data_IF_811824693861
#
_entry.id   IF_811824693861
#
_cell.length_a   1.000
_cell.length_b   1.000
_cell.length_c   1.000
_cell.angle_alpha   90.00
_cell.angle_beta   90.00
_cell.angle_gamma   90.00
#
_symmetry.space_group_name_H-M   'P 1'
#
loop_
_entity.id
_entity.type
_entity.pdbx_description
1 polymer ?
#
# COMPACT_ATOMS: atom_id res chain seq x y z
N UNK A 1 23.15 -30.73 -3.08
CA UNK A 1 24.04 -30.12 -4.40
C UNK A 1 25.18 -31.28 -4.47
N UNK A 2 26.23 -32.47 -5.41
CA UNK A 2 26.65 -32.94 -5.17
C UNK A 2 28.38 -32.37 -4.94
N UNK A 3 29.06 -33.01 -4.15
CA UNK A 3 30.18 -32.08 -3.96
C UNK A 3 31.50 -31.61 -5.43
N UNK A 4 31.91 -31.01 -5.53
CA UNK A 4 32.62 -30.21 -6.59
C UNK A 4 33.64 -31.13 -6.79
N UNK A 5 34.49 -31.99 -6.20
CA UNK A 5 35.62 -32.18 -6.17
C UNK A 5 35.38 -33.92 -6.86
N UNK A 6 35.72 -34.11 -7.92
CA UNK A 6 35.40 -35.29 -8.57
C UNK A 6 36.51 -36.36 -7.86
N UNK A 7 36.65 -37.06 -7.10
CA UNK A 7 37.61 -37.97 -6.54
C UNK A 7 37.86 -39.46 -7.39
N UNK A 8 37.64 -38.93 -8.90
CA UNK A 8 37.55 -39.88 -9.74
C UNK A 8 39.29 -40.46 -9.34
N UNK A 9 39.53 -41.17 -8.54
CA UNK A 9 41.05 -42.41 -8.54
C UNK A 9 40.68 -43.12 -9.53
N UNK A 10 40.67 -42.95 -10.92
CA UNK A 10 41.14 -44.17 -11.66
C UNK A 10 42.72 -44.06 -11.52
N UNK A 11 43.28 -45.27 -10.52
CA UNK A 11 44.14 -45.63 -11.08
C UNK A 11 44.69 -46.77 -11.34
N UNK A 12 45.05 -46.59 -12.59
CA UNK A 12 45.36 -47.88 -13.35
C UNK A 12 46.16 -48.88 -12.74
N UNK A 13 45.64 -50.08 -13.14
CA UNK A 13 46.68 -51.27 -12.75
C UNK A 13 47.66 -51.59 -11.97
N UNK A 14 47.35 -51.92 -10.70
CA UNK A 14 48.15 -52.51 -10.28
C UNK A 14 47.30 -52.82 -8.97
N UNK A 15 46.60 -53.77 -8.88
CA UNK A 15 45.71 -54.66 -7.98
C UNK A 15 45.52 -54.35 -6.54
N UNK A 16 44.87 -53.29 -6.58
CA UNK A 16 43.93 -53.04 -5.59
C UNK A 16 42.47 -52.09 -6.05
N UNK A 17 41.95 -53.08 -6.45
CA UNK A 17 40.24 -52.88 -6.51
C UNK A 17 39.82 -52.99 -5.38
N UNK A 18 39.67 -51.52 -4.81
CA UNK A 18 38.91 -50.80 -4.45
C UNK A 18 38.32 -49.62 -4.60
N UNK A 19 37.22 -49.81 -5.40
CA UNK A 19 36.40 -48.88 -5.76
C UNK A 19 36.31 -48.36 -4.11
N UNK A 20 37.11 -47.38 -3.67
CA UNK A 20 36.55 -46.18 -2.25
C UNK A 20 35.76 -45.14 -2.85
N UNK A 21 34.39 -45.38 -3.44
CA UNK A 21 33.25 -44.49 -3.15
C UNK A 21 33.63 -43.82 -2.04
N UNK A 22 34.02 -42.84 -1.35
CA UNK A 22 33.87 -42.72 -0.49
C UNK A 22 32.30 -41.60 0.10
N UNK A 23 31.23 -42.52 0.10
CA UNK A 23 30.27 -41.79 0.35
C UNK A 23 30.50 -41.01 1.70
N UNK A 24 31.62 -40.56 2.58
CA UNK A 24 31.33 -40.02 3.39
C UNK A 24 30.74 -38.64 3.55
N UNK A 25 30.30 -38.18 4.68
CA UNK A 25 29.33 -36.33 4.57
C UNK A 25 31.00 -36.11 5.82
N UNK A 26 32.32 -35.78 5.59
CA UNK A 26 33.07 -35.64 6.26
C UNK A 26 33.03 -34.20 5.64
N UNK A 27 32.43 -33.52 5.06
CA UNK A 27 32.70 -32.30 4.74
C UNK A 27 31.16 -31.20 5.50
N UNK A 28 31.51 -31.07 6.58
CA UNK A 28 30.66 -30.18 7.11
C UNK A 28 30.11 -29.09 6.34
N UNK A 29 28.62 -28.56 6.26
CA UNK A 29 28.15 -27.83 5.38
C UNK A 29 28.20 -26.67 6.65
N UNK A 30 29.03 -25.90 5.95
CA UNK A 30 29.23 -24.82 7.04
C UNK A 30 28.14 -23.38 6.30
N UNK A 31 27.25 -23.42 7.73
CA UNK A 31 26.12 -22.65 7.75
C UNK A 31 26.45 -21.29 7.61
N UNK A 32 25.91 -20.11 7.00
CA UNK A 32 26.51 -18.95 7.16
C UNK A 32 25.76 -18.41 8.47
N UNK A 33 26.32 -17.03 9.62
CA UNK A 33 26.05 -16.72 10.71
C UNK A 33 25.04 -15.19 10.04
N UNK A 34 25.30 -15.27 8.69
CA UNK A 34 24.77 -14.40 7.97
C UNK A 34 23.46 -14.38 7.24
N UNK A 35 22.08 -14.03 7.77
CA UNK A 35 20.92 -14.43 6.46
C UNK A 35 20.92 -13.16 5.76
N UNK A 36 20.82 -13.68 4.20
CA UNK A 36 20.64 -12.57 3.56
C UNK A 36 19.14 -11.95 4.02
N UNK A 37 19.26 -10.47 3.56
CA UNK A 37 18.31 -9.93 4.18
C UNK A 37 17.31 -9.56 3.24
N UNK A 38 15.97 -9.56 3.75
CA UNK A 38 14.78 -9.73 2.51
C UNK A 38 14.50 -8.03 2.73
N UNK A 39 13.98 -8.04 1.22
CA UNK A 39 13.39 -6.83 0.61
C UNK A 39 12.02 -6.86 1.33
N UNK A 40 11.53 -5.93 1.72
CA UNK A 40 10.00 -5.32 1.84
C UNK A 40 9.32 -3.97 1.02
N UNK A 41 8.19 -4.66 0.72
CA UNK A 41 7.41 -3.62 0.38
C UNK A 41 7.53 -2.22 0.50
N UNK A 42 7.06 -0.80 0.39
CA UNK A 42 7.13 0.07 1.13
C UNK A 42 5.42 0.65 1.58
N UNK A 43 5.25 0.42 2.72
CA UNK A 43 3.87 0.87 3.09
C UNK A 43 4.16 2.42 3.03
N UNK A 44 2.51 2.76 2.89
CA UNK A 44 2.35 4.29 2.76
C UNK A 44 1.07 4.66 3.77
N UNK A 45 0.40 3.54 3.83
CA UNK A 45 -0.89 4.23 4.88
C UNK A 45 -0.74 5.01 5.59
N UNK A 46 0.46 4.86 6.59
CA UNK A 46 0.82 6.10 7.86
C UNK A 46 0.72 7.66 7.26
N UNK A 47 1.36 7.47 6.04
CA UNK A 47 1.37 9.10 5.64
C UNK A 47 0.33 9.39 4.63
N UNK A 48 -0.04 8.60 4.33
CA UNK A 48 -1.64 9.11 3.39
C UNK A 48 -3.36 9.29 4.44
N UNK A 49 -2.62 8.19 5.07
CA UNK A 49 -4.17 8.49 6.29
C UNK A 49 -4.17 9.29 7.17
N UNK A 50 -5.65 9.74 8.14
CA UNK A 50 -5.86 10.61 8.86
C UNK A 50 -5.79 9.85 10.33
N UNK A 51 -4.83 10.00 11.35
CA UNK A 51 -4.98 8.80 12.68
C UNK A 51 -5.47 9.55 14.21
N UNK A 52 -5.60 10.72 13.69
CA UNK A 52 -6.40 12.15 14.50
C UNK A 52 -6.72 11.83 15.69
N UNK A 53 -7.88 10.23 15.31
CA UNK A 53 -9.23 9.69 16.09
C UNK A 53 -8.78 8.59 16.43
N UNK A 54 -7.09 8.03 16.61
CA UNK A 54 -6.88 7.04 16.94
C UNK A 54 -6.37 7.09 18.82
N UNK A 55 -6.60 7.53 19.23
CA UNK A 55 -6.66 8.04 20.70
C UNK A 55 -7.84 7.78 21.37
N UNK A 56 -8.75 8.24 20.94
CA UNK A 56 -9.92 7.86 21.43
C UNK A 56 -10.63 6.74 21.23
N UNK A 57 -9.93 6.37 20.44
CA UNK A 57 -10.45 4.53 20.09
C UNK A 57 -9.79 3.48 21.27
N UNK A 58 -8.57 3.95 21.54
CA UNK A 58 -7.83 3.04 22.67
C UNK A 58 -8.28 2.70 23.95
N UNK A 59 -9.34 3.76 24.20
CA UNK A 59 -9.65 3.66 25.63
C UNK A 59 -10.94 2.73 25.67
N UNK A 60 -12.03 2.90 24.96
CA UNK A 60 -13.02 1.76 24.97
C UNK A 60 -13.65 2.23 24.04
N UNK A 61 -14.47 1.06 23.16
CA UNK A 61 -15.11 0.80 21.63
C UNK A 61 -14.75 0.41 20.64
N UNK A 62 -15.62 -0.13 20.25
CA UNK A 62 -15.28 -0.77 18.38
C UNK A 62 -15.88 0.45 17.91
N UNK A 63 -16.58 1.72 17.89
CA UNK A 63 -16.97 1.99 16.89
C UNK A 63 -16.47 3.75 17.37
N UNK A 64 -16.48 4.69 16.15
CA UNK A 64 -16.13 6.14 16.56
C UNK A 64 -17.34 6.95 15.64
N UNK A 65 -17.77 7.99 15.98
CA UNK A 65 -18.38 8.74 15.39
C UNK A 65 -18.29 9.77 15.22
N UNK A 66 -17.49 10.13 13.85
CA UNK A 66 -17.19 11.27 13.44
C UNK A 66 -17.96 12.44 13.12
N UNK A 67 -18.62 12.97 13.22
CA UNK A 67 -19.60 14.28 13.11
C UNK A 67 -18.95 15.44 12.24
N UNK A 68 -19.77 15.24 10.24
CA UNK A 68 -19.06 16.70 9.66
C UNK A 68 -20.31 17.75 10.10
N UNK A 69 -19.52 18.31 9.49
CA UNK A 69 -20.41 20.50 9.66
C UNK A 69 -21.49 20.06 8.39
N UNK A 70 -22.57 20.40 9.28
CA UNK A 70 -23.92 20.52 7.76
C UNK A 70 -23.63 21.64 7.23
N UNK A 71 -24.26 21.76 6.24
CA UNK A 71 -23.84 23.05 5.03
C UNK A 71 -25.07 23.86 5.06
N UNK A 72 -25.20 24.85 5.42
CA UNK A 72 -25.62 25.91 5.66
C UNK A 72 -26.04 26.99 4.05
N UNK A 73 -27.25 27.01 4.07
CA UNK A 73 -27.40 27.54 2.51
C UNK A 73 -27.64 28.98 2.86
N UNK A 74 -27.08 29.91 2.09
CA UNK A 74 -27.20 30.91 2.28
C UNK A 74 -28.31 32.00 1.10
N UNK A 75 -29.14 32.77 1.84
CA UNK A 75 -30.20 33.19 0.91
C UNK A 75 -30.31 35.11 0.83
N UNK A 76 -30.84 35.29 -0.29
CA UNK A 76 -30.68 36.56 -1.00
C UNK A 76 -31.70 36.89 0.26
N UNK A 77 -31.08 38.76 0.68
CA UNK A 77 -32.37 39.24 1.41
C UNK A 77 -33.16 40.29 0.79
N UNK A 78 -34.37 40.24 0.73
CA UNK A 78 -35.33 41.32 0.69
C UNK A 78 -36.05 42.32 1.66
N UNK A 79 -36.17 43.13 1.59
CA UNK A 79 -36.69 44.17 2.57
C UNK A 79 -37.91 43.97 2.38
N UNK A 80 -38.96 43.28 3.47
CA UNK A 80 -40.19 43.05 4.23
C UNK A 80 -40.22 41.33 3.63
N UNK A 81 -39.11 40.64 3.40
CA UNK A 81 -39.68 39.34 3.11
C UNK A 81 -39.68 38.49 4.80
N UNK A 82 -40.25 37.60 4.94
CA UNK A 82 -40.72 36.79 6.05
C UNK A 82 -38.84 35.62 5.78
N UNK A 83 -38.28 35.86 6.92
CA UNK A 83 -36.97 34.93 7.17
C UNK A 83 -37.59 33.01 7.27
N UNK A 84 -37.06 32.68 6.30
CA UNK A 84 -36.91 30.67 6.98
C UNK A 84 -36.07 30.44 7.23
N UNK A 85 -35.72 29.91 8.73
CA UNK A 85 -35.17 29.49 9.52
C UNK A 85 -34.94 27.64 8.85
N UNK A 86 -33.48 27.18 8.46
CA UNK A 86 -33.18 26.02 8.70
C UNK A 86 -32.51 25.60 9.91
N UNK A 87 -32.99 23.91 9.93
CA UNK A 87 -32.57 22.91 10.98
C UNK A 87 -31.42 22.40 10.43
N UNK A 88 -30.38 22.69 11.00
CA UNK A 88 -29.21 21.96 10.19
C UNK A 88 -29.14 20.78 10.87
N UNK A 89 -29.00 19.97 10.32
CA UNK A 89 -28.69 18.18 10.92
C UNK A 89 -27.28 17.89 10.15
N UNK A 90 -26.59 17.38 11.23
CA UNK A 90 -25.03 17.11 11.12
C UNK A 90 -24.76 15.40 10.35
N UNK A 91 -24.50 15.58 9.75
CA UNK A 91 -24.50 13.91 8.96
C UNK A 91 -23.24 12.98 9.80
N UNK A 92 -23.09 12.42 10.09
CA UNK A 92 -22.75 11.28 11.07
C UNK A 92 -21.54 10.17 10.20
N UNK A 93 -20.63 10.37 10.44
CA UNK A 93 -20.19 9.15 9.59
C UNK A 93 -19.18 8.01 10.82
N UNK A 94 -19.85 6.73 10.60
CA UNK A 94 -18.99 5.63 11.77
C UNK A 94 -17.90 5.11 11.32
N UNK A 95 -16.80 5.40 12.58
CA UNK A 95 -15.83 4.57 11.80
C UNK A 95 -15.68 3.15 12.90
N UNK A 96 -15.54 1.79 12.04
CA UNK A 96 -15.92 0.63 12.90
C UNK A 96 -14.48 0.10 12.38
N UNK A 97 -13.82 -0.63 14.09
CA UNK A 97 -13.00 -1.32 14.22
C UNK A 97 -13.51 -2.55 13.99
N UNK A 98 -13.00 -3.47 12.66
CA UNK A 98 -13.84 -4.81 12.65
C UNK A 98 -12.94 -5.73 11.77
N UNK A 99 -11.56 -5.14 11.69
CA UNK A 99 -10.52 -5.93 11.23
C UNK A 99 -9.65 -6.41 11.53
N UNK A 100 -9.07 -7.47 11.97
CA UNK A 100 -8.09 -8.15 12.71
C UNK A 100 -7.03 -8.76 11.92
N UNK A 101 -5.55 -8.66 11.75
CA UNK A 101 -4.67 -9.55 11.50
C UNK A 101 -3.76 -10.09 12.68
N UNK A 102 -3.49 -11.42 12.17
CA UNK A 102 -2.14 -11.86 13.53
C UNK A 102 -1.00 -12.15 12.76
N UNK A 103 -0.22 -12.71 13.85
CA UNK A 103 0.99 -13.84 13.54
C UNK A 103 0.89 -14.71 14.14
N UNK A 104 1.42 -16.01 13.99
CA UNK A 104 1.59 -16.71 15.24
C UNK A 104 2.92 -17.90 14.18
N UNK A 105 3.75 -18.58 15.27
CA UNK A 105 5.04 -18.97 15.03
C UNK A 105 5.67 -19.68 16.04
N UNK A 106 6.28 -20.93 15.82
CA UNK A 106 6.85 -21.39 16.88
C UNK A 106 8.19 -22.14 16.73
N UNK A 107 8.92 -21.73 17.49
CA UNK A 107 10.58 -21.98 17.58
C UNK A 107 10.58 -23.13 18.54
N UNK A 108 11.22 -24.04 17.98
CA UNK A 108 12.25 -25.33 18.79
C UNK A 108 13.02 -25.04 19.76
N UNK A 109 13.03 -25.34 20.69
CA UNK A 109 14.30 -25.41 21.85
C UNK A 109 15.82 -25.66 20.86
N UNK A 110 15.57 -26.72 20.22
CA UNK A 110 16.66 -27.44 20.03
C UNK A 110 17.14 -26.51 18.59
N UNK A 111 16.29 -26.35 17.56
CA UNK A 111 16.75 -25.23 16.75
C UNK A 111 17.28 -23.92 17.18
N UNK A 112 17.20 -23.42 18.16
CA UNK A 112 17.47 -22.38 18.75
C UNK A 112 18.71 -22.58 18.71
N UNK A 113 18.89 -23.36 20.19
CA UNK A 113 20.25 -23.91 20.51
C UNK A 113 21.15 -24.19 19.50
N UNK A 114 21.04 -24.93 18.58
CA UNK A 114 21.87 -25.39 17.66
C UNK A 114 22.13 -23.88 16.44
N UNK A 115 21.33 -23.07 16.71
CA UNK A 115 21.41 -21.71 15.05
C UNK A 115 22.26 -20.73 15.77
N UNK A 116 23.14 -20.56 15.23
CA UNK A 116 23.93 -19.50 15.67
C UNK A 116 23.48 -18.32 15.88
N UNK A 117 22.70 -17.51 14.90
CA UNK A 117 21.72 -16.10 14.89
C UNK A 117 20.41 -16.46 16.01
N UNK A 118 20.29 -15.11 16.39
CA UNK A 118 18.97 -15.60 17.13
C UNK A 118 17.72 -15.28 16.05
N UNK A 119 16.84 -16.35 16.02
CA UNK A 119 16.03 -16.78 15.40
C UNK A 119 14.65 -16.35 15.56
N UNK A 120 14.71 -15.89 16.90
CA UNK A 120 13.13 -15.38 17.29
C UNK A 120 12.92 -13.66 17.40
N UNK A 121 14.22 -12.66 17.15
CA UNK A 121 13.93 -11.48 16.86
C UNK A 121 14.00 -11.15 15.27
N UNK A 122 15.14 -12.18 14.79
CA UNK A 122 14.20 -12.06 13.31
C UNK A 122 13.10 -12.58 12.40
N UNK A 123 12.49 -13.65 13.10
CA UNK A 123 11.65 -14.01 12.91
C UNK A 123 10.21 -12.97 13.02
N UNK A 124 10.37 -12.52 14.46
CA UNK A 124 9.48 -11.50 14.46
C UNK A 124 9.42 -10.05 13.89
N UNK A 125 11.02 -9.75 13.76
CA UNK A 125 11.09 -8.42 13.05
C UNK A 125 10.37 -8.88 11.68
N UNK A 126 10.88 -9.57 11.16
CA UNK A 126 10.26 -10.43 9.41
C UNK A 126 8.23 -10.56 9.29
N UNK A 127 7.62 -11.54 10.88
CA UNK A 127 6.79 -10.92 10.56
C UNK A 127 5.69 -9.82 11.10
N UNK A 128 6.50 -8.66 11.97
CA UNK A 128 6.22 -7.42 11.63
C UNK A 128 5.99 -6.69 10.61
N UNK A 129 6.63 -6.93 9.73
CA UNK A 129 6.61 -6.15 8.46
C UNK A 129 5.90 -7.00 7.42
N UNK A 130 6.41 -8.00 7.60
CA UNK A 130 4.73 -8.65 6.93
C UNK A 130 3.65 -8.12 7.19
N UNK A 131 3.56 -8.15 8.71
CA UNK A 131 2.06 -7.58 9.14
C UNK A 131 1.51 -6.33 8.34
N UNK A 132 2.47 -5.51 8.35
CA UNK A 132 2.26 -3.97 8.12
C UNK A 132 2.00 -4.22 6.91
N UNK A 133 2.56 -4.97 6.23
CA UNK A 133 2.40 -4.74 4.15
C UNK A 133 1.39 -4.95 4.17
N UNK A 134 0.58 -6.60 5.09
CA UNK A 134 -1.21 -6.27 5.06
C UNK A 134 -1.56 -5.35 5.50
N UNK A 135 -1.57 -4.84 6.61
CA UNK A 135 -2.02 -3.55 6.71
C UNK A 135 -2.49 -2.60 5.67
N UNK A 136 -1.00 -2.16 4.89
CA UNK A 136 -1.37 -1.12 4.29
C UNK A 136 -2.04 -1.79 2.66
N UNK A 137 -1.68 -2.63 2.35
CA UNK A 137 -2.27 -3.53 1.16
C UNK A 137 -4.11 -3.36 1.35
N UNK A 138 -3.92 -3.75 2.42
CA UNK A 138 -5.59 -4.09 2.97
C UNK A 138 -6.66 -2.71 2.99
N UNK A 139 -5.57 -1.48 3.64
CA UNK A 139 -6.48 -0.35 2.97
C UNK A 139 -6.40 0.54 2.14
N UNK A 140 -5.28 0.78 1.43
CA UNK A 140 -4.92 1.13 -0.19
C UNK A 140 -5.90 0.40 -0.97
N UNK A 141 -6.73 -0.99 -0.97
CA UNK A 141 -7.00 -1.51 -1.78
C UNK A 141 -8.78 -1.48 -1.03
N UNK A 142 -9.46 -1.17 0.01
CA UNK A 142 -10.47 -1.20 0.59
C UNK A 142 -10.81 0.57 -0.34
N UNK A 143 -10.01 1.64 -0.04
CA UNK A 143 -9.98 2.76 -0.07
C UNK A 143 -10.15 3.61 -1.31
N UNK A 144 -9.30 2.72 -2.49
CA UNK A 144 -8.85 3.28 -4.01
C UNK A 144 -10.08 4.14 -4.22
N UNK A 145 -11.58 3.44 -4.25
CA UNK A 145 -12.84 3.46 -5.20
C UNK A 145 -13.63 4.23 -4.20
N UNK A 146 -13.36 4.84 -2.48
CA UNK A 146 -13.93 6.03 -2.42
C UNK A 146 -14.13 6.80 -2.36
N UNK A 147 -13.29 7.39 -3.19
CA UNK A 147 -13.26 8.44 -3.92
C UNK A 147 -15.08 9.14 -4.40
N UNK A 148 -15.03 10.49 -4.29
CA UNK A 148 -16.73 10.86 -4.76
C UNK A 148 -16.88 10.28 -6.59
N UNK A 149 -17.93 10.17 -6.82
CA UNK A 149 -18.34 10.07 -8.04
C UNK A 149 -17.71 10.88 -9.50
N UNK A 150 -17.59 12.33 -9.09
CA UNK A 150 -17.16 13.62 -9.81
C UNK A 150 -15.38 13.37 -9.70
N UNK A 151 -14.82 12.78 -8.66
CA UNK A 151 -13.46 12.38 -8.49
C UNK A 151 -12.99 11.68 -9.54
N UNK A 152 -13.41 10.67 -10.16
CA UNK A 152 -13.48 9.62 -10.74
C UNK A 152 -13.95 9.35 -12.30
N UNK A 153 -13.43 8.04 -13.14
CA UNK A 153 -14.01 8.53 -14.37
C UNK A 153 -13.77 8.74 -15.41
N UNK A 154 -14.24 9.19 -16.48
CA UNK A 154 -14.11 9.37 -17.78
C UNK A 154 -14.41 10.69 -17.55
N UNK A 155 -15.73 11.63 -17.21
CA UNK A 155 -15.75 12.75 -16.91
C UNK A 155 -15.62 13.67 -15.38
N UNK A 156 -14.11 13.35 -14.90
CA UNK A 156 -14.23 13.77 -13.75
C UNK A 156 -13.94 15.15 -13.66
N UNK A 157 -14.26 15.99 -12.47
CA UNK A 157 -14.46 17.40 -12.07
C UNK A 157 -16.07 17.73 -12.17
N UNK A 158 -16.02 18.91 -10.37
CA UNK A 158 -17.32 18.62 -10.61
C UNK A 158 -17.83 20.01 -11.30
N UNK A 159 -17.08 21.11 -11.76
CA UNK A 159 -17.39 22.34 -12.41
C UNK A 159 -17.25 22.18 -13.79
N UNK A 160 -16.27 21.28 -14.09
CA UNK A 160 -15.98 21.03 -15.54
C UNK A 160 -16.26 19.50 -16.43
N UNK A 161 -16.51 18.86 -15.43
CA UNK A 161 -16.87 17.10 -16.39
C UNK A 161 -16.30 16.97 -17.40
N UNK A 162 -14.84 17.40 -17.13
CA UNK A 162 -14.20 17.12 -18.83
C UNK A 162 -12.95 16.76 -18.35
N UNK A 163 -12.31 16.07 -16.98
CA UNK A 163 -10.67 15.30 -17.00
C UNK A 163 -11.47 14.17 -17.35
N UNK A 164 -10.39 13.29 -18.31
CA UNK A 164 -10.97 11.63 -17.82
C UNK A 164 -9.75 10.96 -17.24
N UNK A 165 -9.84 10.39 -16.12
CA UNK A 165 -9.41 9.84 -14.81
C UNK A 165 -9.73 8.02 -15.46
N UNK A 166 -10.06 7.30 -16.61
CA UNK A 166 -10.38 6.35 -16.88
C UNK A 166 -11.39 6.04 -15.48
N UNK A 167 -11.33 4.79 -16.95
CA UNK A 167 -12.80 3.78 -15.85
C UNK A 167 -12.17 2.45 -16.20
N UNK A 168 -13.20 1.24 -15.51
CA UNK A 168 -12.22 0.13 -15.26
C UNK A 168 -12.58 -0.81 -16.56
N UNK A 169 -13.30 -0.22 -17.45
CA UNK A 169 -13.94 -0.61 -18.52
C UNK A 169 -12.88 0.07 -19.69
N UNK A 170 -12.51 1.04 -19.67
CA UNK A 170 -11.52 1.72 -20.29
C UNK A 170 -10.33 2.89 -19.93
N UNK A 171 -9.39 2.17 -19.26
CA UNK A 171 -8.24 3.08 -18.66
C UNK A 171 -7.84 3.76 -19.39
N UNK A 172 -6.86 4.34 -19.53
CA UNK A 172 -5.96 5.84 -19.64
C UNK A 172 -5.07 5.20 -19.90
N UNK A 173 -4.59 4.91 -21.54
CA UNK A 173 -3.20 4.58 -21.69
C UNK A 173 -2.29 5.70 -21.07
N UNK A 174 -1.36 5.57 -20.07
CA UNK A 174 -0.07 6.22 -20.19
C UNK A 174 1.37 6.17 -20.53
N UNK A 175 1.36 7.35 -20.97
CA UNK A 175 2.91 7.02 -21.86
C UNK A 175 3.78 8.72 -20.81
N UNK A 176 4.59 8.67 -21.67
CA UNK A 176 6.01 9.61 -20.94
C UNK A 176 5.07 11.02 -21.23
N UNK A 177 4.59 10.85 -22.47
CA UNK A 177 4.03 12.35 -23.11
C UNK A 177 2.90 12.54 -22.00
N UNK A 178 1.86 11.86 -21.80
CA UNK A 178 0.91 11.62 -21.44
C UNK A 178 0.62 12.10 -19.45
N UNK A 179 1.31 11.40 -18.76
CA UNK A 179 1.11 11.09 -17.44
C UNK A 179 1.57 12.29 -16.65
N UNK A 180 2.03 13.38 -16.58
CA UNK A 180 2.23 14.90 -16.46
C UNK A 180 1.24 15.28 -16.51
N UNK A 181 0.01 15.42 -17.08
CA UNK A 181 -0.58 16.17 -17.89
C UNK A 181 -2.15 15.34 -16.82
N UNK A 182 -2.10 14.36 -16.64
CA UNK A 182 -2.76 13.07 -16.54
C UNK A 182 -2.96 13.49 -14.65
N UNK A 183 -1.50 13.95 -14.10
CA UNK A 183 -1.29 13.92 -12.36
C UNK A 183 -1.78 15.55 -12.26
N UNK A 184 -1.84 16.62 -13.29
CA UNK A 184 -2.04 18.09 -12.95
C UNK A 184 -3.84 18.07 -12.90
N UNK A 185 -4.06 16.92 -14.15
CA UNK A 185 -5.71 17.14 -14.09
C UNK A 185 -6.03 16.36 -12.73
N UNK A 186 -5.43 15.53 -12.11
CA UNK A 186 -5.42 14.95 -10.95
C UNK A 186 -5.76 16.11 -9.58
N UNK A 187 -4.86 17.06 -9.60
CA UNK A 187 -4.50 18.18 -9.14
C UNK A 187 -5.75 18.88 -9.27
N UNK A 188 -6.23 19.63 -10.67
CA UNK A 188 -7.06 20.32 -10.96
C UNK A 188 -9.06 19.93 -10.10
N UNK A 189 -8.84 18.60 -10.54
CA UNK A 189 -10.19 17.92 -9.62
C UNK A 189 -10.36 18.00 -8.48
N UNK A 190 -9.68 18.15 -7.47
CA UNK A 190 -9.07 18.35 -6.53
C UNK A 190 -9.05 19.95 -5.53
N UNK A 191 -8.74 20.57 -6.66
CA UNK A 191 -8.85 22.05 -6.80
C UNK A 191 -10.53 22.43 -6.69
N UNK A 192 -11.30 21.69 -7.75
CA UNK A 192 -12.58 22.46 -7.96
C UNK A 192 -13.12 22.09 -6.65
N UNK A 193 -13.29 20.84 -6.21
CA UNK A 193 -13.84 20.29 -4.73
C UNK A 193 -13.19 21.37 -3.62
N UNK A 194 -12.44 22.18 -3.50
CA UNK A 194 -11.95 23.47 -2.69
C UNK A 194 -11.07 22.49 -1.88
N UNK A 195 -10.78 21.09 -1.74
CA UNK A 195 -9.54 20.79 -1.19
C UNK A 195 -7.96 21.08 -0.76
N UNK A 196 -7.93 21.79 0.26
CA UNK A 196 -6.55 22.17 0.86
C UNK A 196 -5.55 21.95 -0.19
N UNK A 197 -4.39 22.68 0.00
CA UNK A 197 -3.41 22.70 -1.12
C UNK A 197 -2.58 21.92 -0.70
N UNK A 198 -2.54 22.42 1.11
CA UNK A 198 -1.54 21.25 1.71
C UNK A 198 -1.62 19.83 2.23
N UNK A 199 -0.69 19.04 2.78
CA UNK A 199 -0.72 17.44 2.79
C UNK A 199 -1.64 17.02 1.78
N UNK A 200 -1.08 17.13 0.26
CA UNK A 200 -1.39 16.69 -0.69
C UNK A 200 -0.87 15.27 -0.78
N UNK A 201 -1.27 14.28 -1.56
CA UNK A 201 -0.24 13.02 -1.56
C UNK A 201 -0.94 11.94 -2.71
N UNK A 202 -0.17 11.74 -3.64
CA UNK A 202 0.02 10.94 -4.78
C UNK A 202 0.58 9.75 -4.67
N UNK A 203 -0.16 8.35 -4.65
CA UNK A 203 0.67 7.08 -4.62
C UNK A 203 0.08 6.92 -5.92
N UNK A 204 1.85 6.15 -6.72
CA UNK A 204 2.25 5.87 -7.73
C UNK A 204 2.55 4.12 -7.67
N UNK A 205 2.78 3.49 -8.79
CA UNK A 205 3.68 2.34 -9.02
C UNK A 205 4.58 2.65 -9.34
N UNK A 206 5.59 1.26 -9.50
CA UNK A 206 6.75 2.00 -9.88
C UNK A 206 6.93 2.27 -11.78
N UNK A 207 6.06 1.73 -12.39
CA UNK A 207 5.60 1.73 -14.02
C UNK A 207 5.45 3.38 -14.22
N UNK A 208 4.46 3.88 -13.10
CA UNK A 208 4.17 5.10 -13.95
C UNK A 208 5.25 5.97 -13.37
N UNK A 209 6.09 5.65 -12.51
CA UNK A 209 7.40 6.30 -11.87
C UNK A 209 8.31 6.39 -13.22
N UNK A 210 8.52 5.01 -13.69
CA UNK A 210 9.46 4.96 -15.11
C UNK A 210 8.88 6.07 -16.03
N UNK A 211 7.76 6.08 -16.01
CA UNK A 211 6.96 6.72 -17.26
C UNK A 211 7.00 8.36 -16.89
N UNK A 212 7.15 8.82 -15.82
CA UNK A 212 7.41 9.79 -15.39
C UNK A 212 8.66 10.58 -15.30
N UNK A 213 9.76 9.90 -15.06
CA UNK A 213 11.23 9.96 -15.56
C UNK A 213 11.43 10.23 -17.26
N UNK A 214 10.46 9.45 -18.05
CA UNK A 214 10.66 9.56 -19.08
C UNK A 214 9.84 11.08 -19.96
N UNK A 215 8.94 11.75 -19.19
CA UNK A 215 8.45 12.55 -19.21
C UNK A 215 8.83 13.95 -19.38
N UNK A 216 8.76 15.32 -20.05
CA UNK A 216 8.62 16.63 -19.98
C UNK A 216 9.51 16.80 -18.55
N UNK A 217 9.43 16.44 -17.40
CA UNK A 217 9.80 16.67 -15.97
C UNK A 217 11.72 15.98 -15.99
N UNK A 218 11.96 15.49 -17.04
CA UNK A 218 13.34 15.17 -17.11
C UNK A 218 14.38 16.52 -17.82
N UNK A 219 13.31 17.37 -18.87
CA UNK A 219 13.64 18.25 -19.23
C UNK A 219 13.34 19.31 -18.40
N UNK A 220 13.31 19.84 -16.68
CA UNK A 220 13.14 20.67 -16.19
C UNK A 220 14.82 21.02 -15.80
N UNK A 221 15.40 20.50 -15.95
CA UNK A 221 17.16 20.29 -15.88
C UNK A 221 18.03 21.28 -16.24
N UNK A 222 16.68 21.74 -17.77
CA UNK A 222 17.32 23.00 -18.60
C UNK A 222 17.08 24.43 -18.07
N UNK A 223 16.01 24.48 -16.71
CA UNK A 223 15.25 25.44 -15.99
C UNK A 223 16.48 25.81 -15.17
N UNK A 224 17.31 25.50 -14.64
CA UNK A 224 18.35 25.99 -14.01
C UNK A 224 18.12 25.55 -12.44
N UNK A 225 17.44 24.50 -12.12
CA UNK A 225 17.76 23.83 -11.04
C UNK A 225 18.67 22.58 -10.97
N UNK A 226 19.14 22.74 -9.89
CA UNK A 226 20.47 22.60 -9.80
C UNK A 226 20.58 20.14 -9.68
N UNK A 227 19.35 20.26 -9.44
CA UNK A 227 19.09 18.49 -8.78
C UNK A 227 17.57 18.35 -9.70
N UNK A 228 18.09 17.55 -10.83
CA UNK A 228 17.11 16.77 -11.49
C UNK A 228 16.86 15.33 -10.95
N UNK A 229 15.23 14.93 -10.94
CA UNK A 229 14.52 13.78 -10.40
C UNK A 229 15.30 12.89 -10.71
N UNK A 230 15.78 12.87 -12.78
CA UNK A 230 16.46 11.92 -13.12
C UNK A 230 17.90 11.54 -12.61
N UNK A 231 18.72 12.29 -12.44
CA UNK A 231 19.67 11.87 -11.38
C UNK A 231 19.60 11.80 -10.34
N UNK A 232 19.11 12.06 -9.34
CA UNK A 232 18.71 11.90 -8.05
C UNK A 232 17.69 9.97 -8.16
N UNK A 233 17.22 10.08 -8.65
CA UNK A 233 16.20 8.80 -8.84
C UNK A 233 15.06 8.97 -7.82
N UNK A 234 14.81 10.63 -7.21
CA UNK A 234 13.55 10.99 -6.01
C UNK A 234 12.58 11.55 -6.85
N UNK A 235 11.60 11.38 -6.60
CA UNK A 235 10.70 12.63 -7.04
C UNK A 235 9.74 12.47 -5.35
N UNK A 236 10.36 13.92 -5.28
CA UNK A 236 9.89 14.60 -4.20
C UNK A 236 8.06 15.09 -4.02
N UNK A 237 8.50 15.90 -4.56
CA UNK A 237 6.84 17.24 -4.81
C UNK A 237 6.91 16.98 -6.36
N UNK A 238 5.67 16.99 -6.66
CA UNK A 238 4.93 17.06 -8.64
C UNK A 238 3.49 17.84 -7.65
N UNK A 239 3.76 19.53 -8.56
CA UNK A 239 2.64 20.71 -8.29
C UNK A 239 3.00 20.66 -6.93
N UNK A 240 1.84 20.37 -6.01
CA UNK A 240 1.31 19.88 -4.94
C UNK A 240 1.08 19.06 -3.93
N UNK A 241 1.45 17.77 -5.15
CA UNK A 241 1.56 16.07 -4.27
C UNK A 241 2.60 15.74 -3.53
N UNK A 242 3.05 15.34 -2.94
CA UNK A 242 3.83 14.77 -2.03
C UNK A 242 3.86 13.02 -2.62
N UNK A 243 4.74 12.76 -3.70
CA UNK A 243 4.83 11.63 -4.22
C UNK A 243 5.29 9.82 -2.93
N UNK A 244 4.64 9.16 -3.58
CA UNK A 244 4.68 8.03 -2.79
C UNK A 244 4.68 7.04 -3.64
N UNK A 245 5.87 6.20 -3.85
CA UNK A 245 6.06 4.68 -4.63
C UNK A 245 5.61 3.20 -3.90
N UNK A 246 4.47 2.58 -4.16
CA UNK A 246 4.37 1.10 -3.55
C UNK A 246 4.20 0.49 -4.90
N UNK A 247 4.09 -1.12 -4.21
CA UNK A 247 3.87 -1.90 -5.11
C UNK A 247 2.40 -2.53 -4.98
N UNK A 248 2.03 -1.57 -3.34
CA UNK A 248 0.94 -2.48 -2.69
C UNK A 248 -0.63 -1.76 -3.54
N UNK A 249 -0.24 -1.12 -4.68
CA UNK A 249 -1.59 -0.52 -5.87
C UNK A 249 -2.34 -1.41 -5.99
N UNK A 250 -3.51 -1.55 -5.94
CA UNK A 250 -4.37 -2.39 -6.77
C UNK A 250 -4.50 -2.75 -8.22
N UNK A 251 -4.59 -3.71 -8.75
CA UNK A 251 -4.08 -4.20 -9.74
C UNK A 251 -5.22 -4.76 -10.04
N UNK A 252 -5.15 -4.83 -11.90
CA UNK A 252 -6.40 -5.98 -12.30
C UNK A 252 -5.76 -6.99 -13.35
N UNK A 253 -5.73 -8.26 -13.55
CA UNK A 253 -5.54 -8.10 -14.86
C UNK A 253 -5.47 -7.83 -16.21
N UNK A 254 -5.43 -7.79 -17.47
CA UNK A 254 -6.35 -8.33 -18.76
C UNK A 254 -7.72 -9.47 -18.93
N UNK A 255 -8.60 -9.03 -19.26
CA UNK A 255 -9.70 -10.02 -19.72
C UNK A 255 -10.98 -9.15 -18.78
N UNK A 256 -11.96 -9.96 -19.70
CA UNK A 256 -13.66 -9.44 -18.86
C UNK A 256 -13.35 -10.08 -17.80
N UNK A 257 -14.15 -9.51 -16.66
CA UNK A 257 -14.85 -9.60 -15.60
C UNK A 257 -13.34 -10.22 -14.61
N UNK A 258 -12.53 -9.64 -14.85
CA UNK A 258 -11.07 -9.88 -13.80
C UNK A 258 -11.44 -9.30 -12.77
N UNK A 259 -11.16 -9.59 -11.27
CA UNK A 259 -11.17 -8.79 -10.26
C UNK A 259 -9.70 -8.04 -10.16
N UNK A 260 -10.29 -6.87 -9.10
CA UNK A 260 -8.99 -5.89 -8.86
C UNK A 260 -8.28 -7.48 -6.90
N UNK A 261 -7.41 -6.69 -7.48
CA UNK A 261 -5.98 -7.27 -6.83
C UNK A 261 -5.50 -6.75 -6.27
N UNK A 262 -5.50 -6.77 -4.90
CA UNK A 262 -4.70 -6.36 -3.43
C UNK A 262 -3.29 -6.14 -3.72
N UNK A 263 -2.52 -5.27 -3.18
CA UNK A 263 -0.93 -5.80 -3.19
C UNK A 263 -0.49 -6.58 -3.13
N UNK A 264 -0.91 -7.67 -1.54
CA UNK A 264 -0.46 -9.04 -0.95
C UNK A 264 -0.93 -9.49 -2.09
N UNK A 265 -1.53 -9.92 -3.16
CA UNK A 265 -2.12 -10.78 -4.02
C UNK A 265 -3.42 -11.49 -2.92
N UNK A 266 -4.17 -10.88 -2.31
CA UNK A 266 -5.43 -11.17 -1.47
C UNK A 266 -6.20 -11.31 -3.16
N UNK A 267 -7.29 -11.81 -2.90
CA UNK A 267 -8.65 -11.63 -4.07
C UNK A 267 -9.51 -10.73 -3.15
N UNK A 268 -9.80 -9.80 -3.28
CA UNK A 268 -11.14 -9.02 -2.94
C UNK A 268 -12.16 -8.48 -3.53
N UNK A 269 -13.65 -9.10 -3.16
CA UNK A 269 -14.24 -9.18 -4.54
C UNK A 269 -14.51 -7.61 -5.39
N UNK A 270 -13.83 -6.67 -5.35
CA UNK A 270 -13.99 -5.53 -5.35
C UNK A 270 -14.51 -5.70 -7.06
N UNK A 271 -15.89 -5.93 -7.40
CA UNK A 271 -17.04 -6.05 -9.09
C UNK A 271 -16.40 -5.60 -10.18
N UNK A 272 -14.80 -6.03 -11.15
CA UNK A 272 -14.43 -5.92 -12.27
C UNK A 272 -15.52 -5.42 -13.44
N UNK A 273 -16.14 -4.53 -14.07
CA UNK A 273 -16.50 -4.85 -15.49
C UNK A 273 -15.60 -5.20 -16.72
N UNK A 274 -14.30 -5.56 -16.09
CA UNK A 274 -13.27 -5.88 -17.28
C UNK A 274 -12.51 -5.26 -18.13
N UNK A 275 -11.31 -4.93 -18.65
CA UNK A 275 -11.05 -4.44 -19.78
C UNK A 275 -9.48 -5.45 -20.20
N UNK A 276 -9.88 -5.10 -21.82
CA UNK A 276 -8.52 -5.68 -22.62
C UNK A 276 -7.45 -5.78 -22.19
N UNK A 277 -6.94 -4.31 -21.47
CA UNK A 277 -6.29 -4.04 -20.90
C UNK A 277 -5.87 -4.22 -19.60
N UNK A 278 -4.42 -4.73 -18.87
CA UNK A 278 -4.10 -4.38 -17.28
C UNK A 278 -4.05 -3.07 -16.75
N UNK A 279 -5.41 -3.30 -15.66
CA UNK A 279 -5.04 -1.86 -15.19
C UNK A 279 -4.68 -1.85 -13.87
N UNK A 280 -4.11 -0.55 -13.43
CA UNK A 280 -3.61 -0.16 -12.36
C UNK A 280 -4.55 0.95 -11.42
N UNK A 281 -4.42 1.06 -10.03
CA UNK A 281 -5.25 2.12 -9.54
C UNK A 281 -4.08 3.42 -9.07
N UNK A 282 -4.09 4.67 -9.56
CA UNK A 282 -3.55 5.39 -9.08
C UNK A 282 -4.02 6.59 -8.31
N UNK A 283 -3.60 6.38 -7.07
CA UNK A 283 -4.58 7.41 -6.03
C UNK A 283 -3.93 8.77 -5.50
N UNK A 284 -4.75 10.13 -5.54
CA UNK A 284 -4.78 11.46 -5.61
C UNK A 284 -5.38 11.69 -4.00
N UNK A 285 -5.01 12.29 -3.09
CA UNK A 285 -5.68 12.53 -1.99
C UNK A 285 -5.12 13.69 -1.04
N UNK A 286 -6.07 14.00 -0.52
CA UNK A 286 -5.65 15.27 1.19
C UNK A 286 -5.29 13.80 1.89
N UNK A 287 -4.63 14.14 2.98
CA UNK A 287 -5.09 13.20 4.42
C UNK A 287 -5.49 13.35 5.37
N UNK A 288 -6.75 14.24 5.29
CA UNK A 288 -7.91 14.17 5.48
C UNK A 288 -9.25 13.27 4.77
N UNK A 289 -8.72 12.47 3.71
CA UNK A 289 -9.92 11.73 3.45
C UNK A 289 -10.11 10.23 4.00
N UNK A 290 -8.54 9.08 4.25
CA UNK A 290 -8.83 8.55 4.68
C UNK A 290 -8.49 8.52 5.92
N UNK A 291 -9.33 8.16 7.03
CA UNK A 291 -8.89 7.71 8.70
C UNK A 291 -8.62 6.41 8.93
N UNK A 292 -7.63 6.52 9.73
CA UNK A 292 -7.34 5.10 9.92
C UNK A 292 -6.79 5.36 11.63
N UNK A 293 -7.50 3.99 12.51
CA UNK A 293 -7.31 3.38 13.49
C UNK A 293 -7.26 2.09 14.09
N UNK A 294 -6.06 2.22 14.94
CA UNK A 294 -5.30 0.98 15.38
C UNK A 294 -5.86 0.65 17.08
N UNK A 295 -6.55 -0.31 17.36
CA UNK A 295 -6.93 -0.62 18.83
C UNK A 295 -6.11 -1.61 19.58
N UNK A 296 -5.69 -2.20 19.33
CA UNK A 296 -5.14 -3.51 19.90
C UNK A 296 -3.51 -4.02 18.91
N UNK A 297 -2.40 -3.77 19.40
CA UNK A 297 -1.45 -4.43 19.02
C UNK A 297 -0.54 -5.33 20.33
N UNK A 298 -1.29 -6.56 20.47
CA UNK A 298 -0.26 -6.78 21.34
C UNK A 298 0.17 -8.00 21.06
N UNK A 299 1.62 -8.77 21.24
CA UNK A 299 2.88 -9.71 21.29
C UNK A 299 2.77 -10.26 22.72
N UNK A 300 2.69 -11.51 22.23
CA UNK A 300 2.21 -12.36 23.50
C UNK A 300 3.98 -13.77 23.07
N UNK A 301 4.47 -14.36 24.19
CA UNK A 301 5.80 -15.31 24.17
C UNK A 301 4.66 -16.16 24.66
N UNK A 302 4.55 -17.67 24.51
CA UNK A 302 3.81 -18.74 25.77
C UNK A 302 4.40 -19.93 25.33
N UNK A 303 4.82 -20.75 26.36
CA UNK A 303 5.68 -21.88 26.53
C UNK A 303 4.67 -22.76 25.80
N UNK A 304 5.08 -23.75 25.05
CA UNK A 304 4.32 -24.96 23.96
C UNK A 304 4.30 -25.91 25.18
N UNK A 305 3.20 -26.18 25.71
CA UNK A 305 2.91 -27.40 27.13
C UNK A 305 2.69 -28.65 25.97
N UNK A 306 2.70 -29.02 24.86
CA UNK A 306 3.26 -30.09 24.46
C UNK A 306 4.58 -30.51 23.50
N UNK A 307 5.24 -29.68 23.49
CA UNK A 307 6.50 -29.46 22.67
C UNK A 307 7.63 -28.68 23.36
N UNK A 308 8.72 -29.16 23.24
CA UNK A 308 9.89 -27.71 23.72
C UNK A 308 10.18 -26.98 22.95
N UNK A 309 10.01 -25.25 23.27
CA UNK A 309 9.68 -24.40 22.08
C UNK A 309 8.63 -23.27 22.40
N UNK A 310 8.63 -21.99 21.97
CA UNK A 310 8.06 -20.68 22.55
C UNK A 310 7.35 -20.62 21.11
N UNK A 311 6.09 -20.63 21.89
CA UNK A 311 4.95 -19.86 20.50
C UNK A 311 5.86 -18.42 20.70
N UNK A 312 5.22 -17.64 19.19
CA UNK A 312 5.51 -16.03 19.34
C UNK A 312 4.05 -15.60 18.75
N UNK A 313 3.48 -15.06 19.58
CA UNK A 313 1.95 -14.92 18.35
C UNK A 313 1.48 -12.79 18.65
N UNK A 314 1.30 -12.25 17.96
CA UNK A 314 0.70 -10.91 17.91
C UNK A 314 -0.42 -10.50 17.26
N UNK A 315 -1.13 -10.10 17.76
CA UNK A 315 -2.53 -9.22 16.88
C UNK A 315 -2.31 -7.85 17.06
N UNK A 316 -2.99 -7.32 16.07
CA UNK A 316 -3.43 -6.12 15.62
C UNK A 316 -4.34 -6.15 15.23
N UNK A 317 -5.23 -4.96 15.85
CA UNK A 317 -6.94 -4.86 15.51
C UNK A 317 -7.46 -3.57 14.95
N UNK A 318 -7.56 -3.18 14.15
CA UNK A 318 -7.57 -1.98 13.46
C UNK A 318 -8.98 -1.53 12.66
N UNK A 319 -9.17 -0.55 11.98
CA UNK A 319 -10.70 0.19 11.26
C UNK A 319 -9.84 1.21 10.61
N UNK A 320 -10.20 1.04 9.36
CA UNK A 320 -10.31 2.13 8.60
C UNK A 320 -11.83 2.93 7.28
N UNK A 321 -11.74 3.91 7.23
CA UNK A 321 -13.12 4.48 6.44
C UNK A 321 -12.14 6.07 5.43
N UNK A 322 -12.95 5.37 4.51
CA UNK A 322 -13.05 7.55 3.83
C UNK A 322 -14.03 8.34 4.26
N UNK A 323 -14.02 9.39 5.23
CA UNK A 323 -14.55 10.04 5.92
C UNK A 323 -14.72 11.05 4.58
N UNK A 324 -13.89 11.59 3.52
CA UNK A 324 -14.25 12.70 3.11
C UNK A 324 -14.07 11.93 1.49
N UNK A 325 -15.02 11.94 0.94
CA UNK A 325 -14.70 11.01 -0.70
C UNK A 325 -14.72 12.26 -1.47
N UNK A 326 -14.79 13.82 -1.33
CA UNK A 326 -14.47 14.61 -1.81
C UNK A 326 -13.03 14.88 -2.08
N UNK A 327 -12.25 14.51 -1.41
CA UNK A 327 -10.63 14.71 -0.84
C UNK A 327 -10.05 13.86 -1.40
N UNK A 328 -10.65 12.77 -2.26
CA UNK A 328 -9.86 11.48 -2.89
C UNK A 328 -10.44 11.82 -4.27
N UNK A 329 -9.07 11.33 -5.20
CA UNK A 329 -9.34 11.24 -6.88
C UNK A 329 -8.65 9.82 -6.54
N UNK A 330 -9.53 9.11 -8.18
CA UNK A 330 -8.50 8.11 -8.84
C UNK A 330 -8.53 8.53 -9.77
N UNK A 331 -7.02 7.69 -10.69
CA UNK A 331 -6.65 7.39 -11.61
C UNK A 331 -6.47 5.97 -12.25
N UNK A 332 -7.33 4.94 -13.03
CA UNK A 332 -7.26 4.11 -13.69
C UNK A 332 -6.59 4.19 -14.79
N UNK A 333 -5.10 3.47 -14.69
CA UNK A 333 -4.19 3.91 -15.67
C UNK A 333 -3.90 2.31 -16.17
N UNK A 334 -3.79 2.35 -18.20
CA UNK A 334 -3.57 0.99 -18.45
C UNK A 334 -1.72 1.12 -18.68
#
# INVERSE_FOLDING_TARGET
MPAIFPVTGAQAAGNLATTSSYSGTFIPAVWSAKLAEKFYAASVYGEIANTSWQGEVSSMGDKVYINTAPTIQIANYQAGMNLTYQVPTPDMQELVIDKGRYFAFQINDVLEYQAKPNLMDMFAADAAEQMRIAIDSNVVYNTFSGGAAANKGATAGVKSSSYNLGTDAAPVALTGANVLTKILELASVLDEQNVPESDRYLVIDPATRTLLMQSNLAQAQFMGDATSPVRNGKIGTIDRFTVYVTNQLPKAAAGTATPWISGDGAENTVTSTGSVLKRRAIIAGHKSAITFASQITKMETVRNPNDFGDFIRSLNVYGFKVVKPESLALLIAA
#
